data_IF_155272401257
#
_entry.id   IF_155272401257
#
_cell.length_a   1.000
_cell.length_b   1.000
_cell.length_c   1.000
_cell.angle_alpha   90.00
_cell.angle_beta   90.00
_cell.angle_gamma   90.00
#
_symmetry.space_group_name_H-M   'P 1'
#
loop_
_entity.id
_entity.type
_entity.pdbx_description
1 polymer ?
#
# COMPACT_ATOMS: atom_id res chain seq x y z
N UNK A 1 -23.97 46.12 21.17
CA UNK A 1 -23.60 45.79 19.41
C UNK A 1 -23.66 44.09 19.55
N UNK A 2 -24.31 43.26 19.59
CA UNK A 2 -24.06 42.09 19.08
C UNK A 2 -23.28 41.77 17.66
N UNK A 3 -22.78 41.12 17.52
CA UNK A 3 -22.34 40.58 16.05
C UNK A 3 -22.69 39.61 15.71
N UNK A 4 -23.76 39.97 14.53
CA UNK A 4 -24.16 38.71 13.25
C UNK A 4 -23.29 37.80 13.91
N UNK A 5 -24.06 36.47 14.41
CA UNK A 5 -23.31 35.07 14.51
C UNK A 5 -23.15 35.01 12.96
N UNK A 6 -21.88 34.37 12.14
CA UNK A 6 -21.90 33.83 11.07
C UNK A 6 -23.22 33.19 10.42
N UNK A 7 -22.97 33.03 8.96
CA UNK A 7 -24.16 31.85 8.82
C UNK A 7 -23.40 30.67 8.78
N UNK A 8 -22.58 30.10 8.69
CA UNK A 8 -21.78 29.22 8.90
C UNK A 8 -21.83 28.24 10.73
N UNK A 9 -22.16 29.47 12.13
CA UNK A 9 -22.66 28.83 13.07
C UNK A 9 -23.89 28.17 12.99
N UNK A 10 -24.90 28.06 12.06
CA UNK A 10 -25.76 27.55 11.84
C UNK A 10 -25.91 26.19 11.88
N UNK A 11 -24.92 25.47 10.45
CA UNK A 11 -24.54 24.00 9.85
C UNK A 11 -23.93 23.77 11.70
N UNK A 12 -23.03 24.00 11.85
CA UNK A 12 -22.71 23.24 13.17
C UNK A 12 -23.62 23.29 14.46
N UNK A 13 -24.48 24.22 14.60
CA UNK A 13 -25.59 23.48 15.35
C UNK A 13 -27.05 23.19 15.14
N UNK A 14 -26.99 22.10 14.10
CA UNK A 14 -28.24 21.72 13.92
C UNK A 14 -28.14 20.64 14.40
N UNK A 15 -29.80 20.00 14.86
CA UNK A 15 -30.06 18.10 15.18
C UNK A 15 -29.01 17.75 14.71
N UNK A 16 -28.63 16.91 15.58
CA UNK A 16 -27.65 15.62 15.02
C UNK A 16 -27.85 14.82 13.93
N UNK A 17 -29.61 14.53 13.93
CA UNK A 17 -30.17 13.99 12.93
C UNK A 17 -30.45 14.50 11.31
N UNK A 18 -30.23 15.73 11.42
CA UNK A 18 -30.30 16.64 10.16
C UNK A 18 -29.13 16.99 9.93
N UNK A 19 -27.87 16.71 10.49
CA UNK A 19 -26.55 16.69 9.83
C UNK A 19 -25.99 15.58 9.34
N UNK A 20 -26.40 14.53 10.02
CA UNK A 20 -26.30 12.71 9.32
C UNK A 20 -26.91 12.84 7.80
N UNK A 21 -27.94 13.12 7.42
CA UNK A 21 -28.61 13.26 6.71
C UNK A 21 -28.26 14.43 5.51
N UNK A 22 -27.55 15.58 6.15
CA UNK A 22 -26.74 16.41 5.12
C UNK A 22 -25.19 15.93 5.05
N UNK A 23 -24.43 15.22 5.72
CA UNK A 23 -23.66 14.72 5.26
C UNK A 23 -23.67 13.26 4.45
N UNK A 24 -24.91 12.96 4.35
CA UNK A 24 -25.34 11.48 3.65
C UNK A 24 -25.42 12.30 2.25
N UNK A 25 -26.41 13.58 1.93
CA UNK A 25 -26.65 13.91 0.77
C UNK A 25 -25.17 13.88 0.11
N UNK A 26 -24.15 14.66 0.37
CA UNK A 26 -23.18 15.76 0.21
C UNK A 26 -22.02 14.43 0.08
N UNK A 27 -22.07 13.53 0.49
CA UNK A 27 -20.30 12.45 0.46
C UNK A 27 -21.18 10.92 -0.10
N UNK A 28 -23.08 10.83 0.04
CA UNK A 28 -23.27 9.00 -0.33
C UNK A 28 -23.65 8.87 -1.94
N UNK A 29 -24.95 10.38 -1.76
CA UNK A 29 -25.97 10.69 -2.33
C UNK A 29 -25.03 11.91 -3.80
N UNK A 30 -24.27 12.25 -3.60
CA UNK A 30 -23.28 13.04 -4.10
C UNK A 30 -23.68 14.66 -4.57
N UNK A 31 -25.38 15.05 -4.06
CA UNK A 31 -25.92 15.88 -4.27
C UNK A 31 -24.85 17.32 -4.24
N UNK A 32 -25.62 18.20 -5.55
CA UNK A 32 -24.87 19.38 -5.39
C UNK A 32 -25.34 20.62 -4.57
N UNK A 33 -24.77 21.32 -3.98
CA UNK A 33 -24.40 22.04 -2.74
C UNK A 33 -25.55 22.91 -2.66
N UNK A 34 -26.28 23.41 -4.10
CA UNK A 34 -27.46 23.90 -4.70
C UNK A 34 -28.53 23.49 -4.00
N UNK A 35 -28.61 22.23 -4.66
CA UNK A 35 -29.64 20.95 -4.36
C UNK A 35 -29.65 21.05 -2.43
N UNK A 36 -28.62 20.46 -2.26
CA UNK A 36 -28.78 20.61 -0.53
C UNK A 36 -29.20 21.71 0.07
N UNK A 37 -28.68 22.60 0.06
CA UNK A 37 -29.14 23.73 0.11
C UNK A 37 -30.72 24.17 0.15
N UNK A 38 -31.72 23.73 -1.16
CA UNK A 38 -32.69 23.29 -1.50
C UNK A 38 -33.52 22.70 -0.70
N UNK A 39 -32.97 21.70 -0.53
CA UNK A 39 -33.56 20.08 0.57
C UNK A 39 -33.70 20.75 1.70
N UNK A 40 -32.17 21.48 2.64
CA UNK A 40 -32.52 22.13 4.03
C UNK A 40 -33.54 22.61 4.10
N UNK A 41 -33.65 24.15 3.49
CA UNK A 41 -34.50 24.99 3.47
C UNK A 41 -36.26 24.64 3.34
N UNK A 42 -36.41 23.29 2.36
CA UNK A 42 -38.38 22.33 2.19
C UNK A 42 -38.17 21.51 3.51
N UNK A 43 -37.28 20.89 3.78
CA UNK A 43 -37.33 20.02 4.28
C UNK A 43 -37.30 20.00 6.09
N UNK A 44 -36.71 21.00 6.44
CA UNK A 44 -36.01 21.72 7.91
C UNK A 44 -35.95 23.07 8.27
N UNK A 45 -36.48 23.99 6.90
CA UNK A 45 -36.74 25.44 7.51
C UNK A 45 -35.53 26.07 7.20
N UNK A 46 -34.16 25.36 7.33
CA UNK A 46 -32.98 26.36 7.38
C UNK A 46 -32.71 27.17 6.27
N UNK A 47 -32.18 28.12 6.31
CA UNK A 47 -31.76 28.80 5.30
C UNK A 47 -30.10 28.92 5.47
N UNK A 48 -29.36 28.57 4.36
CA UNK A 48 -27.37 28.57 4.07
C UNK A 48 -27.38 28.85 3.31
N UNK A 49 -26.24 29.72 2.81
CA UNK A 49 -25.51 29.90 1.88
C UNK A 49 -24.93 28.77 1.33
N UNK A 50 -24.42 28.74 -0.26
CA UNK A 50 -23.51 27.62 -0.44
C UNK A 50 -22.13 27.79 0.34
N UNK A 51 -21.37 28.99 0.39
CA UNK A 51 -20.01 28.84 1.30
C UNK A 51 -20.19 28.21 2.37
N UNK A 52 -20.97 28.08 3.41
CA UNK A 52 -21.46 27.74 4.84
C UNK A 52 -21.22 25.55 4.48
N UNK A 53 -22.12 25.49 3.04
CA UNK A 53 -21.95 24.10 2.77
C UNK A 53 -20.99 23.80 2.86
N UNK A 54 -20.04 24.62 1.99
CA UNK A 54 -18.81 24.18 1.67
C UNK A 54 -18.10 24.41 2.79
N UNK A 55 -17.88 24.78 3.67
CA UNK A 55 -17.23 24.84 4.94
C UNK A 55 -17.65 23.84 6.03
N UNK A 56 -18.91 23.46 6.08
CA UNK A 56 -19.30 22.37 6.42
C UNK A 56 -18.53 20.97 6.12
N UNK A 57 -18.77 20.79 4.40
CA UNK A 57 -18.37 19.99 4.19
C UNK A 57 -16.44 19.40 4.52
N UNK A 58 -15.61 20.86 4.34
CA UNK A 58 -14.55 21.02 4.55
C UNK A 58 -14.05 20.35 5.95
N UNK A 59 -15.32 20.69 6.86
CA UNK A 59 -14.97 20.01 8.67
C UNK A 59 -15.59 18.71 8.88
N UNK A 60 -17.01 18.64 8.81
CA UNK A 60 -17.69 18.00 9.17
C UNK A 60 -17.13 16.45 8.36
N UNK A 61 -17.39 16.67 6.36
CA UNK A 61 -17.74 16.04 6.16
C UNK A 61 -16.15 15.31 5.99
N UNK A 62 -15.47 15.52 6.22
CA UNK A 62 -13.99 15.60 5.97
C UNK A 62 -13.45 14.59 7.05
N UNK A 63 -13.82 15.10 8.08
CA UNK A 63 -13.55 14.21 9.41
C UNK A 63 -14.24 12.70 9.10
N UNK A 64 -15.24 12.77 9.01
CA UNK A 64 -16.15 10.98 8.49
C UNK A 64 -15.58 10.19 7.75
N UNK A 65 -14.99 11.16 6.70
CA UNK A 65 -14.09 10.30 5.22
C UNK A 65 -13.12 10.15 5.77
N UNK A 66 -12.01 11.16 6.98
CA UNK A 66 -10.85 10.69 7.57
C UNK A 66 -11.41 9.64 7.87
N UNK A 67 -12.32 9.91 9.22
CA UNK A 67 -12.56 8.48 10.23
C UNK A 67 -12.64 7.13 9.42
N UNK A 68 -13.75 7.24 8.08
CA UNK A 68 -13.87 5.88 7.50
C UNK A 68 -12.46 5.59 6.80
N UNK A 69 -11.45 6.49 5.72
CA UNK A 69 -10.46 6.10 5.68
C UNK A 69 -9.65 5.47 6.91
N UNK A 70 -9.39 5.45 8.35
CA UNK A 70 -8.54 5.13 9.22
C UNK A 70 -9.21 4.14 9.73
N UNK A 71 -10.34 3.71 9.94
CA UNK A 71 -10.81 2.40 9.80
C UNK A 71 -10.50 1.10 8.80
N UNK A 72 -10.56 1.88 7.69
CA UNK A 72 -10.48 1.17 6.26
C UNK A 72 -8.89 0.57 6.39
N UNK A 73 -8.36 1.86 6.87
CA UNK A 73 -6.48 1.38 6.75
C UNK A 73 -6.38 0.79 7.97
N UNK A 74 -7.00 0.68 9.32
CA UNK A 74 -7.03 -0.29 10.70
C UNK A 74 -6.96 -1.77 10.23
N UNK A 75 -8.31 -1.98 9.40
CA UNK A 75 -8.54 -3.36 8.64
C UNK A 75 -8.13 -3.47 7.93
N UNK A 76 -7.20 -3.27 6.76
CA UNK A 76 -5.93 -3.55 5.88
C UNK A 76 -4.76 -4.31 6.69
N UNK A 77 -4.77 -3.36 7.53
CA UNK A 77 -3.86 -3.65 8.80
C UNK A 77 -3.62 -4.76 9.73
N UNK A 78 -4.91 -5.09 9.74
CA UNK A 78 -5.21 -6.39 10.58
C UNK A 78 -5.09 -7.71 9.47
N UNK A 79 -5.64 -7.74 8.56
CA UNK A 79 -5.69 -8.64 7.52
C UNK A 79 -4.87 -8.67 7.09
N UNK A 80 -3.47 -8.12 6.62
CA UNK A 80 -2.19 -7.98 5.92
C UNK A 80 -1.13 -8.69 7.23
N UNK A 81 -1.58 -8.60 8.75
CA UNK A 81 -0.77 -8.80 9.66
C UNK A 81 -1.11 -10.13 10.07
N UNK A 82 -2.13 -10.73 9.48
CA UNK A 82 -2.57 -12.21 9.49
C UNK A 82 -1.91 -12.84 8.24
N UNK A 83 -1.92 -12.49 7.32
CA UNK A 83 -1.29 -13.02 5.98
C UNK A 83 0.42 -12.77 5.55
N UNK A 84 1.10 -11.74 5.94
CA UNK A 84 2.75 -11.56 6.38
C UNK A 84 2.97 -11.30 4.86
N UNK A 85 2.80 -11.18 4.05
CA UNK A 85 2.96 -10.97 2.87
C UNK A 85 2.43 -9.80 1.80
N UNK A 86 1.22 -9.33 2.34
CA UNK A 86 0.05 -8.93 1.56
C UNK A 86 -0.10 -7.42 1.44
N UNK A 87 0.99 -6.67 2.58
CA UNK A 87 0.58 -5.27 2.81
C UNK A 87 1.08 -4.77 1.52
N UNK A 88 2.15 -4.42 1.22
CA UNK A 88 2.81 -3.94 0.05
C UNK A 88 1.95 -4.08 -1.32
N UNK A 89 1.34 -5.21 -1.58
CA UNK A 89 0.85 -5.60 -2.37
C UNK A 89 -0.81 -4.85 -2.53
N UNK A 90 -1.27 -4.57 -1.47
CA UNK A 90 -2.55 -4.09 -1.06
C UNK A 90 -2.47 -2.44 -1.16
N UNK A 91 -1.31 -1.47 -0.18
CA UNK A 91 -1.14 -0.49 -0.51
C UNK A 91 -0.87 0.12 -1.72
N UNK A 92 0.17 -0.84 -2.45
CA UNK A 92 0.30 -0.40 -4.11
C UNK A 92 -0.61 -0.22 -4.98
N UNK A 93 -1.61 -1.26 -4.44
CA UNK A 93 -2.88 -1.36 -5.23
C UNK A 93 -3.52 -0.26 -5.52
N UNK A 94 -3.94 0.19 -4.00
CA UNK A 94 -4.63 1.65 -3.90
C UNK A 94 -4.00 2.79 -4.08
N UNK A 95 -2.75 2.85 -4.29
CA UNK A 95 -1.96 4.04 -4.46
C UNK A 95 -1.91 4.11 -5.51
N UNK A 96 -2.11 2.69 -6.21
CA UNK A 96 -2.09 3.31 -8.29
C UNK A 96 -3.43 3.90 -8.32
N UNK A 97 -4.62 2.94 -7.71
CA UNK A 97 -6.05 3.60 -7.91
C UNK A 97 -6.02 4.70 -7.64
N UNK A 98 -5.22 5.64 -6.33
CA UNK A 98 -5.41 7.23 -6.19
C UNK A 98 -4.63 7.51 -6.83
N UNK A 99 -3.92 7.05 -7.87
CA UNK A 99 -3.10 7.93 -8.68
C UNK A 99 -3.80 8.14 -10.10
N UNK A 100 -4.47 6.94 -10.33
CA UNK A 100 -5.20 7.25 -11.40
C UNK A 100 -6.59 7.61 -11.57
N UNK A 101 -7.44 8.02 -10.36
CA UNK A 101 -8.31 9.07 -10.68
C UNK A 101 -8.13 10.30 -10.40
N UNK A 102 -6.82 10.53 -9.53
CA UNK A 102 -6.09 12.08 -9.72
C UNK A 102 -6.04 12.28 -10.76
N UNK A 103 -5.14 11.76 -11.53
CA UNK A 103 -5.04 12.17 -13.19
C UNK A 103 -6.15 12.31 -14.00
N UNK A 104 -7.32 11.57 -13.57
CA UNK A 104 -8.41 12.03 -14.26
C UNK A 104 -9.64 13.06 -13.55
N UNK A 105 -9.04 13.30 -12.08
CA UNK A 105 -10.05 14.65 -11.84
C UNK A 105 -9.16 15.93 -12.37
N UNK A 106 -10.07 17.21 -13.14
CA UNK A 106 -10.23 18.48 -13.28
C UNK A 106 -9.76 18.86 -12.00
N UNK A 107 -8.56 19.65 -12.17
CA UNK A 107 -8.43 20.64 -10.81
C UNK A 107 -7.09 19.55 -10.18
N UNK A 108 -6.41 18.48 -10.19
CA UNK A 108 -5.87 17.52 -9.29
C UNK A 108 -4.89 18.57 -9.41
N UNK A 109 -4.19 18.36 -7.91
CA UNK A 109 -2.83 18.78 -7.74
C UNK A 109 -1.88 17.93 -8.23
N UNK A 110 -0.76 18.78 -9.04
CA UNK A 110 0.17 18.21 -9.99
C UNK A 110 1.01 17.71 -8.92
N UNK A 111 1.22 17.95 -8.11
CA UNK A 111 2.59 17.86 -6.84
C UNK A 111 1.93 16.48 -6.64
N UNK A 112 0.51 16.26 -5.99
CA UNK A 112 0.37 15.25 -5.37
C UNK A 112 0.70 13.91 -6.36
N UNK A 113 0.43 14.11 -7.48
CA UNK A 113 0.47 13.12 -8.88
C UNK A 113 1.80 12.56 -8.96
N UNK A 114 2.77 13.72 -8.97
CA UNK A 114 4.44 13.58 -8.82
C UNK A 114 4.76 12.58 -7.59
N UNK A 115 4.18 12.93 -6.29
CA UNK A 115 4.55 12.45 -5.29
C UNK A 115 4.20 10.82 -5.18
N UNK A 116 2.78 10.62 -5.45
CA UNK A 116 2.19 8.82 -5.82
C UNK A 116 3.01 8.12 -7.07
N UNK A 117 3.30 8.77 -7.95
CA UNK A 117 4.26 8.45 -9.24
C UNK A 117 5.54 8.07 -8.37
N UNK A 118 6.14 8.83 -7.90
CA UNK A 118 7.24 8.61 -7.11
C UNK A 118 7.49 7.31 -6.74
N UNK A 119 6.81 7.28 -5.70
CA UNK A 119 6.14 5.86 -4.25
C UNK A 119 5.88 4.65 -5.37
N UNK A 120 5.21 4.90 -6.32
CA UNK A 120 5.55 4.05 -7.41
C UNK A 120 6.48 3.06 -8.15
N UNK A 121 6.88 4.04 -8.49
CA UNK A 121 8.46 4.08 -9.33
C UNK A 121 9.62 3.61 -8.42
N UNK A 122 9.83 4.13 -7.07
CA UNK A 122 10.69 3.58 -6.05
C UNK A 122 10.91 1.96 -5.81
N UNK A 123 8.83 1.98 -5.32
CA UNK A 123 8.85 0.23 -5.18
C UNK A 123 9.14 -0.52 -6.49
N UNK A 124 8.70 -0.20 -7.70
CA UNK A 124 9.52 -0.82 -8.69
C UNK A 124 10.65 -1.35 -9.07
N UNK A 125 11.61 -0.19 -8.62
CA UNK A 125 13.36 0.21 -8.22
C UNK A 125 13.63 -1.36 -7.16
N UNK A 126 12.73 -0.98 -6.26
CA UNK A 126 13.34 -2.21 -5.14
C UNK A 126 12.98 -3.63 -5.57
N UNK A 127 11.96 -3.86 -5.89
CA UNK A 127 11.35 -5.08 -6.21
C UNK A 127 12.84 -5.55 -7.59
N UNK A 128 13.39 -4.45 -8.29
CA UNK A 128 14.06 -4.97 -9.40
C UNK A 128 15.45 -5.61 -8.68
N UNK A 129 15.86 -4.39 -7.58
CA UNK A 129 16.74 -4.78 -6.86
C UNK A 129 16.97 -6.28 -5.83
N UNK A 130 15.59 -6.17 -5.76
CA UNK A 130 15.34 -7.29 -5.18
C UNK A 130 15.57 -8.72 -5.93
N UNK A 131 15.64 -8.66 -7.23
CA UNK A 131 15.22 -9.62 -8.17
C UNK A 131 17.32 -9.72 -8.50
N UNK A 132 17.76 -8.70 -8.91
CA UNK A 132 18.78 -9.00 -9.20
C UNK A 132 20.05 -9.32 -7.73
N UNK A 133 19.69 -8.81 -6.51
CA UNK A 133 20.01 -9.83 -5.18
C UNK A 133 20.03 -11.70 -5.49
N UNK A 134 18.52 -11.77 -5.84
CA UNK A 134 18.33 -13.20 -5.64
C UNK A 134 19.05 -13.66 -7.40
N UNK A 135 19.17 -13.37 -8.33
CA UNK A 135 19.89 -13.84 -8.74
C UNK A 135 21.24 -13.58 -9.11
N UNK A 136 21.77 -12.67 -8.33
CA UNK A 136 23.21 -12.92 -7.95
C UNK A 136 23.39 -13.81 -6.92
N UNK A 137 22.59 -13.91 -5.87
CA UNK A 137 22.94 -15.17 -4.91
C UNK A 137 22.96 -16.54 -5.78
N UNK A 138 21.64 -16.76 -6.65
CA UNK A 138 21.73 -18.00 -7.38
C UNK A 138 22.95 -18.46 -8.14
N UNK A 139 23.77 -17.10 -8.96
CA UNK A 139 24.45 -17.09 -9.62
C UNK A 139 25.80 -18.31 -8.69
N UNK A 140 25.82 -17.12 -7.05
CA UNK A 140 26.72 -16.95 -6.68
C UNK A 140 26.73 -18.28 -6.01
N UNK A 141 25.41 -18.95 -5.85
CA UNK A 141 25.38 -20.39 -5.44
C UNK A 141 25.87 -21.70 -6.30
N UNK A 142 25.31 -20.79 -7.54
CA UNK A 142 25.82 -21.98 -8.82
C UNK A 142 27.41 -21.99 -9.20
N UNK A 143 27.83 -20.94 -9.24
CA UNK A 143 29.31 -20.60 -9.26
C UNK A 143 30.41 -21.60 -7.99
N UNK A 144 29.68 -21.51 -6.72
CA UNK A 144 30.22 -22.27 -5.36
C UNK A 144 30.27 -23.45 -5.63
N UNK A 145 28.99 -24.21 -6.26
CA UNK A 145 28.82 -25.45 -6.59
C UNK A 145 30.14 -26.04 -7.76
N UNK A 146 29.68 -25.48 -8.91
CA UNK A 146 30.97 -26.04 -9.61
C UNK A 146 32.46 -25.64 -9.42
N UNK A 147 32.59 -24.59 -8.61
CA UNK A 147 33.94 -24.66 -8.04
C UNK A 147 34.49 -25.87 -7.00
N UNK A 148 33.56 -26.00 -5.84
CA UNK A 148 33.44 -27.19 -5.13
C UNK A 148 33.46 -28.76 -5.74
N UNK A 149 32.51 -28.70 -7.15
CA UNK A 149 32.95 -29.84 -7.76
C UNK A 149 34.10 -30.18 -8.72
N UNK A 150 34.82 -29.26 -9.14
CA UNK A 150 35.96 -28.88 -9.71
C UNK A 150 37.45 -29.35 -8.87
N UNK A 151 36.87 -29.11 -7.28
CA UNK A 151 38.17 -29.68 -6.39
C UNK A 151 38.20 -30.92 -6.26
N UNK A 152 36.59 -31.10 -5.88
CA UNK A 152 36.41 -32.33 -5.65
C UNK A 152 37.03 -33.74 -6.76
N UNK A 153 36.69 -33.39 -7.84
CA UNK A 153 37.26 -34.14 -9.29
C UNK A 153 39.07 -33.66 -9.59
N UNK A 154 39.23 -33.21 -9.09
CA UNK A 154 41.01 -32.70 -9.28
C UNK A 154 41.05 -33.61 -8.31
N UNK A 155 41.18 -33.54 -6.76
CA UNK A 155 41.41 -34.59 -5.45
C UNK A 155 41.00 -35.97 -5.75
N UNK A 156 40.24 -36.55 -6.66
CA UNK A 156 39.93 -37.89 -6.88
C UNK A 156 40.95 -38.01 -7.81
N UNK A 157 41.02 -37.69 -8.46
CA UNK A 157 42.53 -37.74 -9.32
C UNK A 157 43.58 -37.60 -9.02
N UNK A 158 44.16 -37.34 -7.78
CA UNK A 158 45.44 -37.31 -6.70
C UNK A 158 45.04 -38.46 -6.18
N UNK A 159 44.09 -39.14 -5.56
CA UNK A 159 43.64 -40.02 -4.65
C UNK A 159 43.80 -41.50 -5.90
N UNK A 160 43.39 -41.28 -6.91
CA UNK A 160 43.12 -42.55 -8.08
C UNK A 160 44.58 -43.50 -7.85
N UNK A 161 44.97 -44.23 -6.72
CA UNK A 161 46.00 -45.34 -6.17
C UNK A 161 45.86 -45.86 -5.34
N UNK A 162 44.85 -44.82 -4.29
CA UNK A 162 44.96 -45.70 -3.10
C UNK A 162 43.03 -45.67 -2.68
N UNK A 163 42.89 -47.22 -2.48
CA UNK A 163 41.80 -47.80 -2.33
C UNK A 163 41.03 -47.18 -1.10
N UNK A 164 41.53 -47.19 0.25
CA UNK A 164 40.97 -46.67 1.35
C UNK A 164 40.74 -44.96 1.41
N UNK A 165 41.59 -44.49 0.64
CA UNK A 165 41.48 -43.10 0.70
C UNK A 165 40.66 -42.65 -0.60
N UNK A 166 40.02 -43.44 -1.50
CA UNK A 166 39.48 -43.74 -2.55
C UNK A 166 38.03 -43.37 -1.78
N UNK A 167 37.32 -44.86 -0.44
CA UNK A 167 36.33 -44.88 -0.09
C UNK A 167 36.13 -43.81 0.79
N UNK A 168 36.96 -43.35 1.78
CA UNK A 168 36.45 -41.93 2.04
C UNK A 168 36.22 -40.87 1.62
N UNK A 169 37.05 -40.60 0.60
CA UNK A 169 36.68 -39.53 -0.26
C UNK A 169 35.49 -39.03 -1.14
N UNK A 170 34.84 -40.78 -1.52
CA UNK A 170 33.13 -40.65 -1.93
C UNK A 170 32.16 -40.26 -1.24
N UNK A 171 32.50 -40.78 0.73
CA UNK A 171 31.70 -40.76 1.39
C UNK A 171 31.69 -39.04 1.59
N UNK A 172 32.66 -38.33 1.67
CA UNK A 172 33.38 -36.58 1.72
C UNK A 172 32.14 -35.80 0.53
N UNK A 173 32.31 -36.74 -0.33
CA UNK A 173 32.16 -36.17 -1.54
C UNK A 173 30.63 -35.65 -1.69
N UNK A 174 29.84 -37.15 -1.11
CA UNK A 174 28.44 -37.53 -1.21
C UNK A 174 27.83 -36.56 0.05
N UNK A 175 28.85 -36.30 1.21
CA UNK A 175 27.89 -35.25 2.73
C UNK A 175 28.33 -33.98 2.22
N UNK A 176 29.12 -33.99 0.96
CA UNK A 176 29.38 -31.98 0.84
C UNK A 176 28.37 -31.96 -0.11
N UNK A 177 28.03 -32.63 -1.46
CA UNK A 177 27.11 -32.53 -2.14
C UNK A 177 25.54 -32.12 -1.71
N UNK A 178 25.48 -33.01 -0.86
CA UNK A 178 24.41 -33.20 -0.16
C UNK A 178 23.95 -31.93 0.86
N UNK A 179 25.00 -31.10 1.20
CA UNK A 179 24.62 -30.49 2.35
C UNK A 179 24.62 -28.79 1.45
N UNK A 180 25.30 -28.91 0.20
CA UNK A 180 25.33 -27.73 -1.36
C UNK A 180 24.14 -27.55 -1.51
N UNK A 181 23.21 -28.60 -2.37
CA UNK A 181 22.53 -29.10 -2.27
C UNK A 181 20.83 -28.74 -1.60
N UNK A 182 20.90 -28.75 -0.33
CA UNK A 182 20.06 -27.94 0.45
C UNK A 182 19.37 -28.66 0.64
N UNK A 183 18.74 -29.31 1.82
CA UNK A 183 17.10 -29.91 2.08
C UNK A 183 16.09 -29.01 1.75
N UNK A 184 15.55 -28.89 0.92
CA UNK A 184 13.90 -28.42 1.10
C UNK A 184 13.34 -28.31 1.68
#
# INVERSE_FOLDING_TARGET
MSRKRRSDAKLHALPEPVKEQLIRWLTEENVSYEKAKERLEMDFNVRVSVGALCDFYATECYLQTSASAQEFVTRVEAEVRADGRAYDAATLALIRQRAYLLARTQGASVNDLATLAGIIGDTARLELRQRELTLSLDKFRHQVKSDIEKGLDALHAEIKGHADALQLFERMKAIVMHSVEGTS
#
